data_IF_722844793376
#
_entry.id   IF_722844793376
#
_cell.length_a   1.000
_cell.length_b   1.000
_cell.length_c   1.000
_cell.angle_alpha   90.00
_cell.angle_beta   90.00
_cell.angle_gamma   90.00
#
_symmetry.space_group_name_H-M   'P 1'
#
loop_
_entity.id
_entity.type
_entity.pdbx_description
1 polymer ?
#
# COMPACT_ATOMS: atom_id res chain seq x y z
N UNK A 1 100.75 71.38 2.80
CA UNK A 1 99.95 71.28 1.57
C UNK A 1 100.46 72.78 1.17
N UNK A 2 100.32 72.83 -0.30
CA UNK A 2 100.12 74.25 -1.00
C UNK A 2 98.77 74.11 -1.51
N UNK A 3 98.23 74.97 -2.05
CA UNK A 3 97.03 75.41 -2.11
C UNK A 3 96.89 74.79 -3.91
N UNK A 4 97.63 74.39 -4.91
CA UNK A 4 97.58 73.69 -5.43
C UNK A 4 97.07 71.87 -5.01
N UNK A 5 97.59 71.55 -4.08
CA UNK A 5 97.64 69.96 -3.80
C UNK A 5 96.48 70.08 -3.13
N UNK A 6 95.78 71.21 -2.10
CA UNK A 6 94.65 71.01 -1.67
C UNK A 6 93.22 70.98 -2.42
N UNK A 7 93.68 71.55 -3.54
CA UNK A 7 92.57 71.75 -4.36
C UNK A 7 92.58 70.83 -5.28
N UNK A 8 93.81 69.91 -5.41
CA UNK A 8 93.51 68.69 -6.27
C UNK A 8 93.02 67.52 -5.35
N UNK A 9 93.45 67.86 -4.02
CA UNK A 9 92.45 66.87 -3.02
C UNK A 9 90.84 66.75 -2.88
N UNK A 10 90.80 68.29 -3.50
CA UNK A 10 88.95 68.19 -3.64
C UNK A 10 88.60 67.82 -4.68
N UNK A 11 89.27 68.07 -5.74
CA UNK A 11 88.48 67.75 -6.89
C UNK A 11 88.45 65.90 -6.90
N UNK A 12 89.42 65.62 -6.21
CA UNK A 12 89.33 63.82 -5.97
C UNK A 12 88.66 63.77 -5.08
N UNK A 13 87.62 64.46 -3.93
CA UNK A 13 86.87 64.64 -3.19
C UNK A 13 85.79 64.56 -4.12
N UNK A 14 85.70 65.21 -5.52
CA UNK A 14 84.53 65.74 -5.85
C UNK A 14 83.98 64.40 -7.30
N UNK A 15 85.19 64.24 -7.27
CA UNK A 15 84.91 63.27 -8.42
C UNK A 15 84.41 61.94 -7.58
N UNK A 16 84.63 61.69 -6.46
CA UNK A 16 84.05 60.59 -5.66
C UNK A 16 82.99 60.61 -4.85
N UNK A 17 82.53 61.72 -4.80
CA UNK A 17 80.93 62.10 -4.35
C UNK A 17 79.97 61.91 -5.52
N UNK A 18 81.07 62.52 -6.70
CA UNK A 18 79.79 62.66 -7.96
C UNK A 18 78.81 63.37 -7.75
N UNK A 19 77.92 63.51 -8.88
CA UNK A 19 75.85 63.66 -8.06
C UNK A 19 76.27 64.82 -9.18
N UNK A 20 77.33 65.99 -9.39
CA UNK A 20 77.32 67.09 -9.65
C UNK A 20 78.12 68.34 -8.85
N UNK A 21 78.82 67.32 -7.68
CA UNK A 21 79.29 68.30 -7.01
C UNK A 21 80.41 69.05 -7.68
N UNK A 22 81.44 70.03 -7.16
CA UNK A 22 82.15 70.95 -7.43
C UNK A 22 83.01 71.27 -6.47
N UNK A 23 84.23 71.99 -7.13
CA UNK A 23 84.88 72.78 -6.19
C UNK A 23 84.91 74.17 -6.48
N UNK A 24 84.13 74.88 -5.63
CA UNK A 24 83.83 76.29 -5.84
C UNK A 24 85.31 77.27 -5.57
N UNK A 25 85.36 78.55 -5.71
CA UNK A 25 86.43 79.10 -5.64
C UNK A 25 87.52 79.37 -4.69
N UNK A 26 86.30 79.31 -3.68
CA UNK A 26 86.93 79.54 -2.28
C UNK A 26 87.28 78.25 -1.48
N UNK A 27 87.92 76.84 -2.32
CA UNK A 27 87.91 75.64 -1.95
C UNK A 27 87.11 75.04 -1.19
N UNK A 28 85.56 75.61 -1.23
CA UNK A 28 84.67 74.45 -0.38
C UNK A 28 84.02 73.75 -1.57
N UNK A 29 83.40 72.66 -1.08
CA UNK A 29 82.67 71.62 -1.82
C UNK A 29 81.15 72.24 -2.22
N UNK A 30 81.01 72.22 -3.50
CA UNK A 30 79.49 72.13 -3.75
C UNK A 30 78.65 71.18 -3.20
N UNK A 31 77.69 71.05 -2.82
CA UNK A 31 76.65 70.03 -2.89
C UNK A 31 76.50 68.80 -3.93
N UNK A 32 76.40 67.61 -3.67
CA UNK A 32 75.88 66.56 -5.17
C UNK A 32 74.83 66.98 -4.65
N UNK A 33 74.00 66.15 -5.36
CA UNK A 33 72.50 65.85 -6.25
C UNK A 33 71.84 64.44 -6.44
N UNK A 34 71.57 63.58 -5.48
CA UNK A 34 71.28 62.40 -6.17
C UNK A 34 69.80 62.14 -5.95
N UNK A 35 69.02 61.98 -6.75
CA UNK A 35 68.17 62.33 -7.09
C UNK A 35 67.57 60.63 -7.26
N UNK A 36 66.65 60.21 -6.15
CA UNK A 36 66.29 58.58 -5.59
C UNK A 36 64.28 59.27 -5.41
N UNK A 37 63.72 58.14 -5.82
CA UNK A 37 62.42 58.09 -5.79
C UNK A 37 61.74 59.65 -6.22
N UNK A 38 62.31 60.58 -7.23
CA UNK A 38 62.00 61.92 -7.35
C UNK A 38 62.27 62.84 -6.49
N UNK A 39 62.78 62.54 -5.92
CA UNK A 39 63.07 63.19 -4.57
C UNK A 39 65.01 63.59 -4.34
N UNK A 40 65.23 65.04 -4.46
CA UNK A 40 66.65 65.25 -4.51
C UNK A 40 67.48 65.07 -3.45
N UNK A 41 68.42 64.30 -2.83
CA UNK A 41 69.50 64.23 -1.84
C UNK A 41 70.39 65.10 -2.16
N UNK A 42 71.21 66.24 -1.27
CA UNK A 42 72.10 66.96 -1.13
C UNK A 42 73.34 66.55 -0.79
N UNK A 43 73.00 64.83 0.24
CA UNK A 43 74.33 64.61 0.92
C UNK A 43 74.18 62.89 0.88
N UNK A 44 75.33 61.89 0.55
CA UNK A 44 75.22 60.97 1.00
C UNK A 44 74.75 60.19 1.69
N UNK A 45 74.35 60.38 2.91
CA UNK A 45 73.63 60.28 4.70
C UNK A 45 71.96 59.70 4.32
N UNK A 46 71.65 60.84 3.33
CA UNK A 46 70.39 60.72 3.33
C UNK A 46 69.58 60.39 2.16
N UNK A 47 70.57 60.08 1.07
CA UNK A 47 70.35 59.44 -0.21
C UNK A 47 70.20 58.30 0.32
N UNK A 48 71.14 57.56 0.92
CA UNK A 48 71.29 56.18 1.30
C UNK A 48 70.17 55.61 1.56
N UNK A 49 70.16 56.59 3.13
CA UNK A 49 68.74 56.60 3.93
C UNK A 49 67.30 56.45 3.22
N UNK A 50 67.17 57.17 2.23
CA UNK A 50 66.28 57.47 1.03
C UNK A 50 66.23 55.88 0.69
N UNK A 51 67.29 55.35 0.00
CA UNK A 51 67.23 54.08 -0.76
C UNK A 51 66.69 53.21 0.44
N UNK A 52 66.88 52.81 1.50
CA UNK A 52 66.52 52.13 2.31
C UNK A 52 64.97 51.80 2.49
N UNK A 53 65.04 53.10 2.73
CA UNK A 53 63.53 53.15 3.25
C UNK A 53 62.56 52.58 1.72
N UNK A 54 62.90 53.22 0.72
CA UNK A 54 62.42 53.30 -0.52
C UNK A 54 62.28 51.48 -1.09
N UNK A 55 62.93 51.25 -0.31
CA UNK A 55 63.12 49.02 -0.38
C UNK A 55 62.47 48.55 0.82
N UNK A 56 62.21 49.17 2.01
CA UNK A 56 61.66 48.54 2.82
C UNK A 56 59.55 48.65 2.04
N UNK A 57 59.38 49.87 1.34
CA UNK A 57 57.98 50.00 1.14
C UNK A 57 57.76 48.82 -0.18
N UNK A 58 58.88 48.24 -0.94
CA UNK A 58 59.18 47.72 -2.51
C UNK A 58 58.51 46.17 -2.13
N UNK A 59 57.66 45.86 -3.30
CA UNK A 59 57.27 44.26 -2.99
C UNK A 59 58.62 43.45 -3.88
N UNK A 60 59.85 42.86 -3.09
CA UNK A 60 60.62 42.63 -3.09
C UNK A 60 61.07 41.04 -3.76
N UNK A 61 61.63 40.75 -4.40
CA UNK A 61 61.87 38.95 -4.92
C UNK A 61 62.50 38.26 -3.85
N UNK A 62 61.62 37.37 -3.13
CA UNK A 62 62.70 36.42 -2.20
C UNK A 62 62.21 34.90 -3.16
N UNK A 63 64.07 35.00 -3.28
CA UNK A 63 64.71 34.10 -3.43
C UNK A 63 64.56 32.66 -3.17
N UNK A 64 64.16 32.64 -1.21
CA UNK A 64 63.83 31.75 -0.62
C UNK A 64 62.31 30.52 -0.71
N UNK A 65 61.73 32.11 -1.22
CA UNK A 65 59.83 31.59 -1.05
C UNK A 65 59.81 30.31 -2.47
N UNK A 66 59.61 29.44 -1.68
CA UNK A 66 59.36 28.11 -2.59
C UNK A 66 60.73 27.66 -3.78
N UNK A 67 60.32 26.53 -4.27
CA UNK A 67 61.77 26.41 -4.72
C UNK A 67 61.98 27.40 -6.34
N UNK A 68 61.18 28.25 -6.47
CA UNK A 68 62.11 29.22 -7.73
C UNK A 68 61.86 30.59 -7.05
N UNK A 69 61.78 30.75 -6.22
CA UNK A 69 61.54 32.11 -5.63
C UNK A 69 60.35 32.93 -5.91
N UNK A 70 59.87 33.95 -5.03
CA UNK A 70 58.55 34.64 -5.45
C UNK A 70 58.58 35.91 -4.89
N UNK A 71 57.69 36.90 -5.20
CA UNK A 71 57.09 38.15 -4.79
C UNK A 71 56.87 38.14 -3.31
N UNK A 72 57.49 38.81 -2.48
CA UNK A 72 57.00 39.01 -1.44
C UNK A 72 55.87 39.87 -0.82
N UNK A 73 54.68 39.55 -0.50
CA UNK A 73 53.57 40.70 -0.13
C UNK A 73 53.87 40.56 1.24
N UNK A 74 55.17 40.00 1.93
CA UNK A 74 55.10 40.88 3.35
C UNK A 74 55.34 42.11 3.67
N UNK A 75 55.41 43.05 4.63
CA UNK A 75 55.11 44.31 5.00
C UNK A 75 55.71 43.86 6.53
N UNK A 76 56.44 44.82 7.06
CA UNK A 76 56.52 44.19 8.53
C UNK A 76 57.04 42.61 9.06
N UNK A 77 57.12 41.87 8.03
CA UNK A 77 56.86 40.66 8.63
C UNK A 77 55.32 40.15 8.54
N UNK A 78 54.47 40.62 8.31
CA UNK A 78 53.42 40.35 8.40
C UNK A 78 52.37 40.12 6.51
N UNK A 79 51.46 38.96 6.19
CA UNK A 79 50.86 39.14 4.97
C UNK A 79 49.94 40.28 4.61
N UNK A 80 50.69 40.55 3.26
CA UNK A 80 49.45 42.28 3.24
C UNK A 80 48.67 41.88 2.09
N UNK A 81 47.63 42.67 1.94
CA UNK A 81 46.21 42.66 0.90
C UNK A 81 47.28 43.27 -0.22
N UNK A 82 47.19 43.05 -1.10
CA UNK A 82 46.94 43.49 -2.55
C UNK A 82 46.00 44.18 -2.97
N UNK A 83 45.98 45.34 -3.28
CA UNK A 83 44.63 45.77 -3.83
C UNK A 83 44.58 46.57 -5.14
N UNK A 84 43.29 47.17 -5.06
CA UNK A 84 43.74 47.98 -7.11
C UNK A 84 43.94 47.00 -8.07
N UNK A 85 44.03 45.22 -7.99
CA UNK A 85 43.54 44.67 -8.84
C UNK A 85 43.09 44.68 -9.82
N UNK A 86 43.21 45.12 -10.97
CA UNK A 86 41.99 45.01 -11.94
C UNK A 86 41.51 43.36 -11.91
N UNK A 87 40.44 43.32 -12.66
CA UNK A 87 39.81 41.98 -12.88
C UNK A 87 40.71 40.96 -13.87
N UNK A 88 41.16 40.02 -13.89
CA UNK A 88 42.35 39.23 -14.52
C UNK A 88 41.30 38.16 -15.59
N UNK A 89 41.88 38.32 -16.73
CA UNK A 89 41.27 37.02 -17.60
C UNK A 89 40.94 36.11 -17.12
N UNK A 90 39.73 35.57 -17.31
CA UNK A 90 39.47 33.96 -17.14
C UNK A 90 39.46 32.99 -18.15
N UNK A 91 40.68 32.47 -18.19
CA UNK A 91 40.96 31.17 -19.20
C UNK A 91 41.89 30.39 -18.71
N UNK A 92 42.31 28.98 -19.30
CA UNK A 92 42.82 28.09 -19.02
C UNK A 92 44.57 28.44 -19.23
N UNK A 93 44.73 29.41 -19.87
CA UNK A 93 46.17 30.12 -19.71
C UNK A 93 46.27 31.53 -19.45
N UNK A 94 45.82 31.98 -18.67
CA UNK A 94 45.75 33.11 -18.19
C UNK A 94 46.67 33.30 -17.27
N UNK A 95 47.53 34.28 -16.92
CA UNK A 95 48.70 34.28 -15.65
C UNK A 95 47.82 35.76 -15.29
N UNK A 96 47.20 36.25 -15.36
CA UNK A 96 46.95 37.17 -14.20
C UNK A 96 46.20 37.18 -12.64
N UNK A 97 46.26 38.08 -12.14
CA UNK A 97 45.75 37.61 -10.66
C UNK A 97 43.85 37.54 -10.96
N UNK A 98 43.60 36.74 -10.10
CA UNK A 98 42.11 37.46 -9.66
C UNK A 98 41.70 38.17 -8.68
N UNK A 99 40.70 38.56 -8.75
CA UNK A 99 40.64 39.93 -7.46
C UNK A 99 39.04 39.41 -6.34
N UNK A 100 38.78 39.75 -5.29
CA UNK A 100 37.68 39.45 -5.00
C UNK A 100 36.23 39.28 -5.73
N UNK A 101 36.15 40.22 -6.44
CA UNK A 101 34.58 40.65 -6.80
C UNK A 101 34.89 39.25 -8.03
N UNK A 102 35.43 38.60 -8.73
CA UNK A 102 35.38 37.57 -9.53
C UNK A 102 35.46 36.53 -8.56
N UNK A 103 36.12 36.32 -7.52
CA UNK A 103 35.69 35.24 -6.71
C UNK A 103 34.31 34.98 -6.20
N UNK A 104 33.88 36.22 -5.57
CA UNK A 104 32.27 36.41 -5.37
C UNK A 104 31.15 36.09 -6.04
N UNK A 105 31.82 36.58 -7.45
CA UNK A 105 30.73 35.70 -8.36
C UNK A 105 30.59 34.57 -8.49
N UNK A 106 31.79 33.59 -8.92
CA UNK A 106 32.14 32.16 -8.56
C UNK A 106 30.75 31.91 -7.43
N UNK A 107 31.07 32.11 -6.24
CA UNK A 107 30.42 32.05 -4.96
C UNK A 107 28.90 32.22 -4.98
N UNK A 108 28.44 33.30 -5.55
CA UNK A 108 27.18 33.96 -6.46
C UNK A 108 26.46 32.82 -6.96
N UNK A 109 26.77 32.54 -7.64
CA UNK A 109 26.54 31.49 -8.76
C UNK A 109 26.42 30.21 -8.08
N UNK A 110 27.25 29.95 -7.53
CA UNK A 110 27.00 28.46 -6.71
C UNK A 110 26.35 28.32 -5.80
N UNK A 111 25.68 29.68 -5.25
CA UNK A 111 24.80 29.57 -3.78
C UNK A 111 23.34 29.76 -4.82
N UNK A 112 23.33 30.50 -5.72
CA UNK A 112 21.71 30.58 -6.59
C UNK A 112 21.63 28.96 -7.54
N UNK A 113 22.72 28.17 -7.99
CA UNK A 113 22.61 27.18 -8.26
C UNK A 113 21.66 25.95 -7.20
N UNK A 114 22.42 26.18 -5.92
CA UNK A 114 22.03 25.07 -4.83
C UNK A 114 20.44 25.82 -4.47
N UNK A 115 20.15 26.93 -4.67
CA UNK A 115 18.62 27.90 -4.14
C UNK A 115 18.48 27.20 -2.88
N UNK A 116 17.21 26.99 -2.44
CA UNK A 116 17.09 26.12 -0.94
C UNK A 116 17.53 27.66 -0.02
N UNK A 117 17.71 29.08 -0.18
CA UNK A 117 17.78 29.69 0.54
C UNK A 117 19.97 30.31 1.01
N UNK A 118 20.39 29.28 0.40
CA UNK A 118 21.61 29.25 -0.04
C UNK A 118 22.53 30.75 -0.33
N UNK A 119 23.19 31.15 0.65
CA UNK A 119 23.72 32.91 0.46
C UNK A 119 25.15 33.02 0.47
N UNK A 120 25.86 33.81 -0.03
CA UNK A 120 27.23 34.36 0.32
C UNK A 120 27.57 35.12 1.12
N UNK A 121 28.43 34.34 2.20
CA UNK A 121 28.27 35.15 3.52
C UNK A 121 29.46 36.36 3.46
N UNK A 122 29.59 37.03 4.60
CA UNK A 122 30.61 38.34 4.33
C UNK A 122 32.17 37.96 4.42
N UNK A 123 32.27 36.49 4.94
CA UNK A 123 33.60 36.07 4.57
C UNK A 123 33.82 35.09 3.61
N UNK A 124 33.12 35.36 2.11
CA UNK A 124 32.85 34.85 1.52
C UNK A 124 32.39 33.17 1.30
N UNK A 125 32.22 32.70 2.12
CA UNK A 125 31.57 30.90 2.20
C UNK A 125 30.43 31.08 2.14
N UNK A 126 29.73 30.05 1.42
CA UNK A 126 28.18 29.76 1.16
C UNK A 126 27.70 29.24 2.38
N UNK A 127 26.17 30.07 2.53
CA UNK A 127 25.54 29.06 3.09
C UNK A 127 24.94 28.10 3.08
N UNK A 128 24.39 27.14 3.82
CA UNK A 128 24.01 25.72 3.41
C UNK A 128 22.32 26.04 3.28
N UNK A 129 22.13 25.40 2.12
CA UNK A 129 20.24 25.86 1.89
C UNK A 129 19.53 25.05 2.72
N UNK A 130 18.28 25.33 2.80
CA UNK A 130 17.18 24.40 3.51
C UNK A 130 15.99 23.51 2.00
N UNK A 131 16.15 22.57 1.85
CA UNK A 131 15.24 22.14 1.53
C UNK A 131 14.61 21.15 1.97
N UNK A 132 13.32 21.34 2.10
CA UNK A 132 11.70 20.45 3.39
C UNK A 132 11.54 19.53 2.17
N UNK A 133 11.48 18.62 2.92
CA UNK A 133 11.30 16.86 2.20
C UNK A 133 10.17 16.29 3.32
N UNK A 134 8.68 15.95 2.91
CA UNK A 134 7.82 15.39 4.16
C UNK A 134 8.24 16.10 5.79
N UNK A 135 8.12 17.24 5.52
CA UNK A 135 8.12 17.99 6.97
C UNK A 135 9.45 17.88 7.51
N UNK A 136 10.11 17.47 7.24
CA UNK A 136 11.39 17.80 7.50
C UNK A 136 12.65 18.34 6.48
N UNK A 137 13.55 19.26 7.10
CA UNK A 137 14.34 20.01 6.53
C UNK A 137 16.11 19.69 6.22
N UNK A 138 16.47 19.26 5.49
CA UNK A 138 17.69 18.89 4.88
C UNK A 138 18.76 20.07 4.13
N UNK A 139 20.22 20.13 4.75
CA UNK A 139 21.20 21.22 4.77
C UNK A 139 21.87 21.36 3.71
N UNK A 140 21.74 19.81 2.33
CA UNK A 140 22.50 19.44 1.66
C UNK A 140 21.70 18.82 0.91
N UNK A 141 22.34 18.50 -0.69
CA UNK A 141 21.81 17.86 -2.21
C UNK A 141 21.51 16.38 -1.89
N UNK A 142 22.73 15.88 -1.18
CA UNK A 142 22.90 14.30 -1.12
C UNK A 142 21.68 13.86 0.03
N UNK A 143 21.70 14.52 1.33
CA UNK A 143 20.39 13.81 2.19
C UNK A 143 19.07 14.52 2.01
N UNK A 144 18.60 15.73 1.47
CA UNK A 144 17.71 15.49 0.41
C UNK A 144 17.54 14.70 -0.22
N UNK A 145 18.28 14.41 -1.63
CA UNK A 145 17.83 13.31 -2.24
C UNK A 145 17.68 11.89 -1.80
N UNK A 146 18.27 11.41 -0.64
CA UNK A 146 18.17 10.31 0.18
C UNK A 146 16.81 10.01 0.61
N UNK A 147 16.44 11.08 0.97
CA UNK A 147 14.99 11.59 2.06
C UNK A 147 14.14 11.46 0.84
N UNK A 148 13.97 11.85 -0.30
CA UNK A 148 13.35 11.95 -1.32
C UNK A 148 12.94 10.16 -1.70
N UNK A 149 14.30 9.31 -2.04
CA UNK A 149 14.37 8.16 -2.50
C UNK A 149 13.90 7.15 -1.18
N UNK A 150 13.82 7.94 0.35
CA UNK A 150 13.38 6.89 1.02
C UNK A 150 11.91 7.08 1.22
N UNK A 151 11.52 7.91 0.78
CA UNK A 151 9.77 8.39 1.02
C UNK A 151 8.89 7.75 0.11
N UNK A 152 9.85 7.54 -1.21
CA UNK A 152 9.14 6.98 -2.43
C UNK A 152 8.47 5.54 -1.52
N UNK A 153 10.09 4.55 -1.42
CA UNK A 153 10.09 3.39 -0.61
C UNK A 153 8.11 3.40 0.42
N UNK A 154 8.19 4.50 1.21
CA UNK A 154 6.62 4.36 1.65
C UNK A 154 5.59 4.66 1.02
N UNK A 155 5.57 4.75 -0.18
CA UNK A 155 4.05 5.21 -0.82
C UNK A 155 3.85 4.28 -1.75
N UNK A 156 1.99 4.37 -1.73
CA UNK A 156 1.78 3.46 -2.69
C UNK A 156 2.13 3.73 -4.12
N UNK A 157 2.90 2.72 -4.76
CA UNK A 157 3.43 3.12 -6.35
C UNK A 157 2.88 2.77 -6.96
N UNK A 158 2.32 2.76 -8.53
CA UNK A 158 2.54 2.34 -9.91
C UNK A 158 3.09 1.71 -10.30
N UNK A 159 2.72 -0.22 -10.13
CA UNK A 159 3.50 -0.87 -10.68
C UNK A 159 2.90 -1.26 -12.29
N UNK A 160 3.46 -0.81 -12.96
CA UNK A 160 2.92 -1.44 -14.55
C UNK A 160 3.16 -2.69 -14.96
N UNK A 161 3.71 -3.52 -14.01
CA UNK A 161 4.12 -5.05 -14.22
C UNK A 161 2.87 -5.96 -13.74
N UNK A 162 2.11 -5.64 -12.85
CA UNK A 162 1.31 -5.41 -11.92
C UNK A 162 -0.01 -6.04 -12.42
N UNK A 163 0.08 -7.09 -13.02
CA UNK A 163 -1.16 -7.98 -13.66
C UNK A 163 -1.43 -7.20 -15.36
N UNK A 164 -2.50 -7.10 -16.24
CA UNK A 164 -2.55 -7.09 -17.36
C UNK A 164 -2.35 -5.58 -17.70
N UNK A 165 -2.64 -4.99 -16.82
CA UNK A 165 -2.93 -2.97 -17.13
C UNK A 165 -2.28 -1.98 -16.21
N UNK A 166 -1.13 -2.98 -15.59
CA UNK A 166 -0.57 -2.23 -14.27
C UNK A 166 -1.77 -2.46 -12.98
N UNK A 167 -1.20 -1.97 -11.69
CA UNK A 167 -1.70 -1.54 -10.59
C UNK A 167 -1.29 -0.99 -9.64
N UNK A 168 -1.84 -0.66 -9.00
CA UNK A 168 -1.51 0.04 -7.72
C UNK A 168 -0.39 -0.94 -6.40
N UNK A 169 0.91 -0.99 -6.30
CA UNK A 169 1.36 -1.94 -5.72
C UNK A 169 1.85 -1.78 -3.88
N UNK A 170 0.39 -2.42 -3.21
CA UNK A 170 0.77 -2.20 -1.28
C UNK A 170 1.90 -3.21 -1.06
N UNK A 171 2.90 -3.54 -1.83
CA UNK A 171 4.24 -4.27 -1.10
C UNK A 171 4.95 -3.28 -0.47
N UNK A 172 5.30 -3.61 0.53
CA UNK A 172 6.68 -2.89 1.51
C UNK A 172 7.55 -3.79 2.13
N UNK A 173 8.98 -3.25 1.94
CA UNK A 173 9.80 -4.24 1.68
C UNK A 173 9.78 -6.10 0.76
N UNK A 174 9.19 -5.79 -0.38
CA UNK A 174 8.71 -7.32 -0.68
C UNK A 174 7.77 -7.94 -0.11
N UNK A 175 6.87 -7.78 1.01
CA UNK A 175 5.77 -8.33 1.39
C UNK A 175 4.09 -7.42 1.49
N UNK A 176 3.17 -8.26 0.97
CA UNK A 176 2.07 -7.50 0.78
C UNK A 176 1.84 -6.98 2.27
N UNK A 177 1.29 -6.05 2.08
CA UNK A 177 0.74 -4.71 3.57
C UNK A 177 -0.28 -4.70 3.57
N UNK A 178 -1.22 -4.19 5.22
CA UNK A 178 -2.42 -4.03 4.76
C UNK A 178 -2.55 -2.57 4.45
N UNK A 179 -3.77 -1.84 3.85
CA UNK A 179 -4.64 -0.72 3.57
C UNK A 179 -5.50 -0.54 4.83
N UNK A 180 -5.16 0.22 5.63
CA UNK A 180 -6.16 0.76 6.92
C UNK A 180 -6.46 1.80 6.46
N UNK A 181 -7.58 2.27 7.55
CA UNK A 181 -7.75 3.61 7.58
C UNK A 181 -8.78 3.92 5.93
N UNK A 182 -9.34 2.76 6.26
CA UNK A 182 -10.23 2.18 4.52
C UNK A 182 -11.64 2.75 4.86
N UNK A 183 -12.53 3.65 4.65
CA UNK A 183 -13.79 4.54 4.70
C UNK A 183 -14.51 3.57 4.65
N UNK A 184 -15.92 3.50 4.66
CA UNK A 184 -16.29 2.21 4.50
C UNK A 184 -17.11 2.81 2.83
N UNK A 185 -16.69 1.10 1.64
CA UNK A 185 -17.30 1.68 0.41
C UNK A 185 -18.66 1.52 0.44
N UNK A 186 -19.19 2.28 -0.84
CA UNK A 186 -20.37 1.82 -1.66
C UNK A 186 -20.70 0.65 -1.90
N UNK A 187 -21.80 -0.14 -1.56
CA UNK A 187 -22.37 -1.12 -2.09
C UNK A 187 -23.23 -0.93 -2.58
N UNK A 188 -23.04 -1.07 -4.19
CA UNK A 188 -23.87 -0.51 -5.48
C UNK A 188 -23.44 -1.45 -7.04
N UNK A 189 -24.31 -1.39 -7.83
CA UNK A 189 -23.80 -2.27 -8.85
C UNK A 189 -22.77 -1.17 -9.88
N UNK A 190 -22.24 -0.42 -9.64
CA UNK A 190 -21.23 0.58 -10.56
C UNK A 190 -20.12 1.04 -9.18
N UNK A 191 -20.12 0.82 -7.89
CA UNK A 191 -19.28 0.85 -7.41
C UNK A 191 -17.38 0.82 -7.71
N UNK A 192 -16.82 1.32 -7.74
CA UNK A 192 -14.99 1.34 -7.56
C UNK A 192 -14.50 1.69 -6.30
N UNK A 193 -15.68 1.99 -5.10
CA UNK A 193 -14.66 2.04 -4.06
C UNK A 193 -14.57 0.74 -3.51
N UNK A 194 -13.14 0.94 -2.61
CA UNK A 194 -12.93 -0.40 -1.51
C UNK A 194 -13.73 -0.79 -0.36
N UNK A 195 -14.35 -2.19 -0.15
CA UNK A 195 -14.63 -2.33 1.09
C UNK A 195 -13.84 -2.09 1.93
N UNK A 196 -13.96 -2.28 3.42
CA UNK A 196 -13.29 -2.52 4.79
C UNK A 196 -13.63 -3.79 5.32
N UNK A 197 -13.08 -4.19 6.07
CA UNK A 197 -13.25 -5.52 7.21
C UNK A 197 -14.61 -5.28 7.85
N UNK A 198 -15.18 -4.28 7.75
CA UNK A 198 -16.36 -4.03 8.77
C UNK A 198 -17.78 -4.55 8.25
N UNK A 199 -17.75 -4.11 6.55
CA UNK A 199 -18.91 -4.61 5.82
C UNK A 199 -18.74 -6.00 5.32
N UNK A 200 -17.48 -6.28 5.13
CA UNK A 200 -17.37 -7.83 5.29
C UNK A 200 -17.98 -8.55 6.18
N UNK A 201 -17.06 -8.30 7.62
CA UNK A 201 -17.85 -8.84 8.55
C UNK A 201 -19.39 -8.75 8.86
N UNK A 202 -19.94 -7.45 8.19
CA UNK A 202 -21.36 -7.78 8.42
C UNK A 202 -22.20 -8.84 7.77
N UNK A 203 -21.58 -8.81 6.55
CA UNK A 203 -22.26 -10.37 5.45
C UNK A 203 -22.17 -11.48 5.92
N UNK A 204 -20.98 -11.68 6.90
CA UNK A 204 -20.46 -12.69 7.68
C UNK A 204 -21.28 -12.96 8.62
N UNK A 205 -21.66 -12.39 9.45
CA UNK A 205 -22.43 -12.59 10.69
C UNK A 205 -24.00 -12.35 9.50
N UNK A 206 -24.39 -12.03 9.08
CA UNK A 206 -25.68 -12.54 8.17
C UNK A 206 -26.15 -13.81 7.54
N UNK A 207 -24.53 -14.58 6.96
CA UNK A 207 -24.22 -15.83 6.79
C UNK A 207 -24.32 -16.70 7.80
N UNK A 208 -23.90 -16.86 8.92
CA UNK A 208 -23.69 -17.14 10.04
C UNK A 208 -25.31 -17.20 10.49
N UNK A 209 -25.74 -16.23 10.63
CA UNK A 209 -27.07 -16.33 10.90
C UNK A 209 -28.17 -17.57 9.84
N UNK A 210 -27.41 -17.59 8.63
CA UNK A 210 -28.61 -18.29 7.84
C UNK A 210 -27.74 -20.04 8.23
N UNK A 211 -26.37 -20.27 8.02
CA UNK A 211 -26.13 -21.53 8.44
C UNK A 211 -26.03 -22.25 9.63
N UNK A 212 -26.01 -21.14 10.66
CA UNK A 212 -26.01 -21.57 12.28
C UNK A 212 -24.35 -21.75 11.99
N UNK A 213 -23.97 -22.82 13.37
CA UNK A 213 -22.59 -23.18 13.52
C UNK A 213 -22.00 -23.79 12.34
N UNK A 214 -21.04 -23.37 11.63
CA UNK A 214 -20.11 -23.98 10.65
C UNK A 214 -18.69 -24.41 10.47
N UNK A 215 -18.50 -24.66 12.10
CA UNK A 215 -17.34 -24.75 13.17
C UNK A 215 -17.04 -26.23 11.92
N UNK A 216 -16.17 -26.80 11.71
CA UNK A 216 -15.79 -28.29 11.14
C UNK A 216 -15.73 -29.01 12.36
N UNK A 217 -16.01 -28.87 13.54
CA UNK A 217 -16.16 -30.02 14.18
C UNK A 217 -17.95 -30.07 14.20
N UNK A 218 -18.47 -28.83 14.47
CA UNK A 218 -20.23 -29.04 14.12
C UNK A 218 -20.30 -29.88 12.69
N UNK A 219 -19.90 -29.74 12.03
CA UNK A 219 -20.52 -29.95 10.52
C UNK A 219 -20.42 -31.33 10.55
N UNK A 220 -18.59 -32.04 10.82
CA UNK A 220 -18.40 -33.44 11.20
C UNK A 220 -19.53 -34.24 11.94
N UNK A 221 -19.81 -33.76 12.75
CA UNK A 221 -20.96 -34.12 13.88
C UNK A 221 -22.50 -34.32 13.01
N UNK A 222 -22.93 -33.68 12.95
CA UNK A 222 -24.33 -32.90 12.13
C UNK A 222 -24.69 -32.59 11.18
N UNK A 223 -23.68 -32.95 10.06
CA UNK A 223 -23.75 -32.72 8.62
C UNK A 223 -24.25 -31.20 8.05
N UNK A 224 -23.45 -30.74 6.98
CA UNK A 224 -23.85 -30.13 6.18
C UNK A 224 -25.34 -29.07 5.86
N UNK A 225 -25.44 -27.99 6.20
CA UNK A 225 -26.83 -27.48 5.72
C UNK A 225 -27.40 -25.67 6.60
N UNK A 226 -28.37 -25.41 6.52
CA UNK A 226 -28.57 -24.51 7.31
C UNK A 226 -29.44 -24.63 8.55
N UNK A 227 -29.28 -23.19 9.21
CA UNK A 227 -29.55 -23.29 10.99
C UNK A 227 -31.01 -24.30 11.32
N UNK A 228 -31.74 -25.06 10.00
CA UNK A 228 -32.95 -25.54 10.58
C UNK A 228 -33.07 -26.78 9.76
N UNK A 229 -32.28 -26.84 8.83
CA UNK A 229 -32.16 -28.24 7.48
C UNK A 229 -30.71 -28.38 7.56
N UNK A 230 -31.05 -29.72 8.15
CA UNK A 230 -29.14 -30.14 7.94
C UNK A 230 -29.33 -31.42 7.61
N UNK A 231 -28.30 -32.18 6.80
CA UNK A 231 -28.66 -33.82 6.49
C UNK A 231 -26.69 -33.79 6.79
N UNK A 232 -26.57 -34.72 7.89
CA UNK A 232 -25.43 -35.58 7.65
C UNK A 232 -24.97 -36.35 6.87
N UNK A 233 -24.48 -36.05 5.66
CA UNK A 233 -23.41 -36.89 4.53
C UNK A 233 -22.29 -37.19 4.59
N UNK A 234 -21.53 -37.03 6.22
CA UNK A 234 -20.77 -37.39 6.50
C UNK A 234 -20.15 -39.07 6.45
N UNK A 235 -19.26 -39.12 5.09
CA UNK A 235 -19.17 -40.64 4.35
C UNK A 235 -19.86 -40.82 3.36
N UNK A 236 -20.74 -40.13 3.00
CA UNK A 236 -21.45 -40.38 1.46
C UNK A 236 -20.82 -39.58 0.46
N UNK A 237 -21.06 -39.89 -0.99
CA UNK A 237 -20.45 -39.69 -2.47
C UNK A 237 -22.00 -38.07 -2.24
N UNK A 238 -20.87 -36.91 -2.59
CA UNK A 238 -21.90 -36.06 -2.38
C UNK A 238 -23.24 -35.61 -3.57
N UNK A 239 -24.04 -35.63 -3.09
CA UNK A 239 -25.54 -35.64 -4.02
C UNK A 239 -26.56 -34.77 -3.21
N UNK A 240 -26.85 -33.65 -4.56
CA UNK A 240 -27.71 -32.74 -3.97
C UNK A 240 -28.93 -33.17 -3.60
N UNK A 241 -30.08 -32.16 -3.38
CA UNK A 241 -31.15 -32.33 -2.94
C UNK A 241 -31.56 -32.05 -4.71
N UNK A 242 -33.04 -32.76 -5.33
CA UNK A 242 -33.57 -32.15 -6.42
C UNK A 242 -34.87 -31.84 -6.41
N UNK A 243 -35.26 -30.59 -6.35
CA UNK A 243 -36.72 -30.12 -6.90
C UNK A 243 -37.09 -30.22 -8.15
N UNK A 244 -36.92 -30.59 -9.18
CA UNK A 244 -37.32 -30.51 -10.71
C UNK A 244 -38.64 -30.27 -10.92
N UNK A 245 -39.97 -30.41 -9.86
CA UNK A 245 -41.04 -30.71 -10.29
C UNK A 245 -40.85 -28.95 -10.32
N UNK A 246 -42.45 -28.04 -11.19
CA UNK A 246 -42.73 -27.07 -10.71
C UNK A 246 -43.75 -26.33 -9.29
N UNK A 247 -42.90 -25.79 -8.25
CA UNK A 247 -43.45 -25.75 -7.36
C UNK A 247 -42.47 -26.77 -6.34
N UNK A 248 -41.93 -27.53 -6.89
CA UNK A 248 -42.05 -28.77 -5.64
C UNK A 248 -40.46 -28.31 -4.97
N UNK A 249 -40.55 -29.28 -3.78
CA UNK A 249 -39.59 -29.35 -2.56
C UNK A 249 -38.94 -30.92 -2.14
N UNK A 250 -37.65 -30.51 -2.41
CA UNK A 250 -36.49 -31.36 -2.05
C UNK A 250 -35.92 -30.87 -0.57
N UNK A 251 -35.71 -31.74 0.04
CA UNK A 251 -35.44 -31.95 1.49
C UNK A 251 -34.25 -32.95 2.11
N UNK A 252 -32.99 -32.98 2.26
CA UNK A 252 -31.91 -34.01 2.26
C UNK A 252 -30.98 -34.59 1.24
N UNK A 253 -30.24 -35.40 2.00
CA UNK A 253 -29.04 -36.28 0.96
C UNK A 253 -29.89 -36.87 -0.04
N UNK A 254 -29.62 -36.50 -1.74
CA UNK A 254 -29.92 -37.49 -2.90
C UNK A 254 -31.79 -37.61 -2.56
N UNK A 255 -32.45 -37.16 -2.43
CA UNK A 255 -34.30 -36.21 -2.38
C UNK A 255 -34.18 -36.06 -3.62
N UNK A 256 -35.28 -36.36 -4.36
CA UNK A 256 -36.18 -36.15 -5.22
C UNK A 256 -37.28 -35.97 -5.67
N UNK A 257 -37.71 -34.82 -5.26
CA UNK A 257 -39.43 -34.00 -5.95
C UNK A 257 -39.26 -33.81 -7.53
N UNK A 258 -39.55 -34.55 -8.27
CA UNK A 258 -39.79 -34.72 -9.80
C UNK A 258 -41.31 -34.45 -10.35
N UNK A 259 -42.10 -34.26 -9.60
CA UNK A 259 -43.74 -34.40 -9.42
C UNK A 259 -43.79 -32.67 -9.64
N UNK A 260 -45.02 -32.25 -10.38
CA UNK A 260 -45.01 -30.71 -9.81
C UNK A 260 -45.47 -30.72 -8.69
N UNK A 261 -45.56 -29.26 -8.24
CA UNK A 261 -45.85 -29.42 -5.97
C UNK A 261 -45.52 -30.20 -5.19
N UNK A 262 -44.61 -31.34 -5.48
CA UNK A 262 -44.37 -32.88 -4.64
C UNK A 262 -43.46 -32.57 -3.90
N UNK A 263 -43.37 -32.86 -3.03
CA UNK A 263 -42.34 -32.77 -1.41
C UNK A 263 -41.56 -34.43 -1.36
N UNK A 264 -40.67 -34.18 -1.27
CA UNK A 264 -39.51 -35.51 -0.96
C UNK A 264 -38.65 -34.63 0.51
N UNK A 265 -38.86 -35.48 1.43
CA UNK A 265 -38.26 -35.70 2.70
C UNK A 265 -37.68 -36.24 3.61
N UNK A 266 -36.16 -36.41 3.20
CA UNK A 266 -35.31 -37.52 3.66
C UNK A 266 -34.40 -37.66 2.86
N UNK A 267 -33.33 -38.78 3.20
CA UNK A 267 -32.23 -39.32 2.69
C UNK A 267 -32.47 -40.22 1.37
N UNK A 268 -32.67 -40.53 0.25
CA UNK A 268 -32.98 -41.03 -0.95
C UNK A 268 -34.81 -40.95 -0.70
N UNK A 269 -35.24 -39.92 -0.31
CA UNK A 269 -36.68 -40.13 -0.65
C UNK A 269 -36.72 -39.47 -2.25
N UNK A 270 -38.25 -40.02 -2.87
CA UNK A 270 -38.80 -39.79 -4.13
C UNK A 270 -40.14 -39.66 -4.33
N UNK A 271 -40.39 -38.40 -4.70
CA UNK A 271 -41.86 -38.16 -5.29
C UNK A 271 -41.48 -37.58 -5.95
N UNK A 272 -42.28 -38.31 -7.50
CA UNK A 272 -42.11 -38.08 -9.22
C UNK A 272 -43.35 -37.94 -9.38
N UNK A 273 -44.74 -37.77 -8.56
CA UNK A 273 -45.88 -37.42 -9.08
C UNK A 273 -46.43 -36.53 -9.12
N UNK A 274 -46.92 -35.61 -9.46
CA UNK A 274 -48.09 -34.24 -9.32
C UNK A 274 -48.56 -34.24 -7.80
N UNK A 275 -48.33 -33.20 -6.95
CA UNK A 275 -48.25 -33.25 -5.68
C UNK A 275 -48.51 -34.01 -4.80
N UNK A 276 -47.35 -35.28 -5.29
CA UNK A 276 -47.08 -36.54 -3.84
C UNK A 276 -46.13 -36.06 -2.93
N UNK A 277 -46.30 -37.18 -1.64
CA UNK A 277 -45.72 -36.41 -0.26
C UNK A 277 -44.55 -37.72 -0.16
N UNK A 278 -43.12 -37.62 -0.21
CA UNK A 278 -42.75 -39.15 0.10
C UNK A 278 -42.00 -38.12 1.73
N UNK A 279 -42.35 -38.77 2.89
CA UNK A 279 -41.71 -38.23 4.12
C UNK A 279 -40.62 -39.71 4.60
N UNK A 280 -39.37 -39.22 4.76
CA UNK A 280 -38.47 -40.30 5.64
C UNK A 280 -37.91 -40.70 4.29
N UNK A 281 -37.01 -40.98 5.13
CA UNK A 281 -35.47 -41.37 4.26
C UNK A 281 -36.13 -42.74 3.15
N UNK A 282 -35.80 -43.11 2.06
CA UNK A 282 -35.93 -43.86 1.16
C UNK A 282 -37.69 -44.06 0.86
N UNK A 283 -38.45 -43.21 1.56
CA UNK A 283 -39.63 -42.78 1.18
C UNK A 283 -40.06 -42.84 -0.64
N UNK A 284 -41.12 -43.23 -1.31
CA UNK A 284 -41.12 -43.30 -2.49
C UNK A 284 -42.63 -42.66 -2.85
N UNK A 285 -42.87 -41.76 -3.32
CA UNK A 285 -44.04 -41.68 -3.50
C UNK A 285 -44.21 -41.14 -5.25
N UNK A 286 -44.38 -42.27 -5.56
CA UNK A 286 -45.30 -42.73 -7.12
C UNK A 286 -46.13 -43.36 -7.52
N UNK A 287 -47.51 -43.65 -6.88
CA UNK A 287 -48.58 -43.91 -7.19
C UNK A 287 -49.65 -42.96 -6.98
N UNK A 288 -49.80 -42.69 -8.35
CA UNK A 288 -51.19 -41.45 -8.82
C UNK A 288 -52.44 -41.95 -7.89
N UNK A 289 -53.12 -41.43 -7.22
CA UNK A 289 -54.31 -41.42 -6.77
C UNK A 289 -55.20 -41.46 -7.93
N UNK A 290 -55.89 -42.45 -8.22
CA UNK A 290 -56.65 -41.76 -9.99
C UNK A 290 -58.45 -41.40 -9.12
N UNK A 291 -59.08 -40.32 -10.00
CA UNK A 291 -60.00 -40.14 -10.04
C UNK A 291 -61.03 -41.16 -10.32
N UNK A 292 -61.86 -41.50 -9.38
CA UNK A 292 -63.05 -42.45 -9.50
C UNK A 292 -62.55 -44.28 -9.15
N UNK A 293 -63.46 -44.71 -8.06
CA UNK A 293 -63.77 -45.75 -7.79
C UNK A 293 -64.98 -46.05 -7.47
N UNK A 294 -64.93 -47.52 -8.16
CA UNK A 294 -66.63 -48.30 -8.16
C UNK A 294 -66.27 -49.37 -7.53
N UNK A 295 -68.12 -49.67 -7.01
CA UNK A 295 -68.60 -50.94 -6.79
C UNK A 295 -68.01 -51.24 -5.33
N UNK A 296 -68.60 -50.66 -4.40
CA UNK A 296 -69.17 -51.76 -2.97
C UNK A 296 -69.62 -53.08 -3.30
N UNK A 297 -68.97 -53.92 -3.35
CA UNK A 297 -69.71 -55.15 -3.46
C UNK A 297 -70.16 -56.21 -1.96
N UNK A 298 -71.30 -56.71 -1.98
CA UNK A 298 -71.43 -57.45 -0.49
C UNK A 298 -71.39 -58.95 -1.49
N UNK A 299 -70.42 -59.63 -0.63
CA UNK A 299 -70.48 -61.31 -0.91
C UNK A 299 -70.80 -62.13 0.22
N UNK A 300 -71.06 -63.30 0.43
CA UNK A 300 -71.69 -64.11 1.30
C UNK A 300 -70.23 -64.07 2.36
N UNK A 301 -69.25 -63.96 1.82
CA UNK A 301 -67.93 -63.73 3.01
C UNK A 301 -68.03 -62.00 3.41
N UNK A 302 -68.52 -61.01 3.36
CA UNK A 302 -68.46 -59.31 3.98
C UNK A 302 -68.56 -58.55 2.77
N UNK A 303 -68.30 -57.24 3.53
CA UNK A 303 -68.55 -56.18 2.66
C UNK A 303 -67.09 -55.71 2.28
N UNK A 304 -67.44 -55.77 0.76
CA UNK A 304 -65.87 -55.36 -0.19
C UNK A 304 -66.41 -53.65 -0.41
N UNK A 305 -65.52 -52.84 0.30
CA UNK A 305 -65.84 -51.04 0.59
C UNK A 305 -64.99 -50.61 -1.26
N UNK A 306 -65.79 -50.37 -2.23
CA UNK A 306 -65.46 -49.91 -3.62
C UNK A 306 -65.17 -48.41 -2.79
N UNK A 307 -64.07 -48.01 -3.13
CA UNK A 307 -63.97 -46.35 -2.93
C UNK A 307 -64.50 -45.39 -4.12
N UNK A 308 -64.71 -44.57 -3.81
CA UNK A 308 -64.59 -43.63 -4.64
C UNK A 308 -64.49 -41.92 -4.46
N UNK A 309 -63.79 -41.36 -4.64
CA UNK A 309 -62.96 -39.75 -4.82
C UNK A 309 -63.13 -38.60 -5.80
N UNK A 310 -64.70 -38.86 -5.97
CA UNK A 310 -64.86 -37.97 -7.48
C UNK A 310 -65.32 -36.56 -7.06
N UNK A 311 -64.54 -35.73 -6.12
CA UNK A 311 -64.66 -34.14 -6.75
C UNK A 311 -63.81 -33.79 -5.36
N UNK A 312 -62.96 -33.03 -6.33
CA UNK A 312 -61.66 -33.44 -7.22
C UNK A 312 -60.28 -32.75 -6.82
N UNK A 313 -59.71 -33.13 -7.91
CA UNK A 313 -58.06 -33.21 -7.33
C UNK A 313 -57.53 -33.82 -6.36
N UNK A 314 -58.07 -35.01 -6.31
CA UNK A 314 -56.68 -35.61 -5.85
C UNK A 314 -55.26 -36.28 -6.64
N UNK A 315 -54.11 -35.07 -5.73
CA UNK A 315 -53.05 -35.17 -6.22
C UNK A 315 -52.24 -36.62 -5.07
N UNK A 316 -51.13 -36.63 -5.56
CA UNK A 316 -50.22 -37.52 -5.62
C UNK A 316 -50.32 -37.80 -3.53
N UNK A 317 -49.99 -39.73 -4.07
CA UNK A 317 -50.11 -40.38 -1.90
C UNK A 317 -49.18 -39.40 -1.37
N UNK A 318 -49.73 -39.51 0.21
CA UNK A 318 -48.84 -39.47 0.81
C UNK A 318 -48.00 -40.85 1.08
N UNK A 319 -46.58 -41.09 1.08
CA UNK A 319 -45.90 -42.07 0.82
C UNK A 319 -44.71 -42.07 2.46
N UNK A 320 -45.04 -42.69 3.14
CA UNK A 320 -44.01 -42.92 4.23
C UNK A 320 -42.80 -44.23 4.35
N UNK A 321 -42.98 -44.71 3.29
CA UNK A 321 -42.40 -45.81 2.85
C UNK A 321 -42.00 -46.18 1.12
N UNK A 322 -41.77 -47.19 1.26
CA UNK A 322 -40.78 -47.81 -0.60
C UNK A 322 -42.32 -49.15 -0.54
N UNK A 323 -42.16 -49.90 -1.59
CA UNK A 323 -42.19 -51.45 -1.73
C UNK A 323 -41.50 -52.08 -1.21
N UNK A 324 -42.03 -53.07 0.05
CA UNK A 324 -40.88 -53.95 1.56
C UNK A 324 -40.58 -52.75 2.22
N UNK A 325 -41.09 -51.71 2.30
CA UNK A 325 -40.03 -50.69 3.20
C UNK A 325 -41.27 -49.78 3.99
N UNK A 326 -41.96 -50.90 4.58
CA UNK A 326 -43.40 -49.80 5.37
C UNK A 326 -42.71 -49.45 6.97
N UNK A 327 -43.46 -48.26 7.03
CA UNK A 327 -43.33 -47.87 8.81
C UNK A 327 -44.36 -47.53 8.91
N UNK A 328 -44.51 -47.95 10.55
CA UNK A 328 -45.95 -47.43 11.45
C UNK A 328 -46.32 -45.94 11.77
N UNK A 329 -46.97 -45.82 11.45
CA UNK A 329 -47.85 -44.41 11.93
C UNK A 329 -48.40 -44.49 13.67
N UNK A 330 -47.41 -44.36 14.28
CA UNK A 330 -48.28 -44.69 15.96
C UNK A 330 -48.49 -42.97 16.46
N UNK A 331 -48.89 -42.98 17.99
CA UNK A 331 -49.29 -41.84 18.25
C UNK A 331 -50.69 -41.36 17.46
N UNK A 332 -51.17 -42.09 16.73
CA UNK A 332 -52.79 -41.11 16.13
C UNK A 332 -53.53 -41.31 17.07
N UNK A 333 -54.61 -40.38 16.85
CA UNK A 333 -55.37 -40.47 17.80
C UNK A 333 -56.55 -41.04 17.19
N UNK A 334 -57.73 -41.20 18.15
CA UNK A 334 -58.71 -41.81 17.02
C UNK A 334 -59.52 -41.16 16.29
N UNK A 335 -59.89 -41.54 14.99
CA UNK A 335 -60.30 -40.74 14.21
C UNK A 335 -62.33 -40.46 14.38
N UNK A 336 -62.18 -39.04 14.29
CA UNK A 336 -63.51 -38.28 14.54
C UNK A 336 -64.13 -38.20 12.99
N UNK A 337 -63.79 -38.28 12.25
CA UNK A 337 -64.33 -37.75 10.66
C UNK A 337 -64.13 -38.97 9.92
N UNK A 338 -64.92 -38.93 9.01
CA UNK A 338 -64.63 -39.99 7.64
C UNK A 338 -63.55 -40.43 7.14
N UNK A 339 -62.37 -39.72 7.37
CA UNK A 339 -61.11 -39.47 6.19
C UNK A 339 -59.51 -39.69 7.39
N UNK A 340 -60.03 -39.72 8.67
CA UNK A 340 -59.07 -39.78 9.48
C UNK A 340 -58.82 -41.18 9.56
N UNK A 341 -57.42 -40.73 9.62
CA UNK A 341 -56.46 -42.50 10.37
C UNK A 341 -56.96 -43.17 11.36
N UNK A 342 -57.06 -44.66 11.18
CA UNK A 342 -57.72 -44.94 12.45
C UNK A 342 -56.53 -45.86 13.25
N UNK A 343 -56.79 -46.33 14.57
CA UNK A 343 -56.03 -46.92 15.56
C UNK A 343 -56.18 -48.57 15.05
N UNK A 344 -55.57 -49.45 15.70
CA UNK A 344 -55.19 -50.76 15.04
C UNK A 344 -55.95 -51.83 16.41
N UNK A 345 -57.09 -51.27 17.34
CA UNK A 345 -57.65 -51.80 17.99
C UNK A 345 -58.77 -51.18 18.21
N UNK A 346 -59.96 -51.57 18.04
CA UNK A 346 -60.80 -52.42 17.25
C UNK A 346 -61.32 -52.08 16.08
N UNK A 347 -61.59 -51.76 15.10
CA UNK A 347 -62.59 -52.47 14.27
C UNK A 347 -62.85 -53.77 14.81
N UNK A 348 -64.11 -53.79 16.14
CA UNK A 348 -64.69 -55.08 16.38
C UNK A 348 -64.66 -56.34 15.66
N UNK A 349 -64.12 -57.13 15.39
CA UNK A 349 -64.49 -58.40 14.89
C UNK A 349 -66.21 -58.21 15.45
N UNK A 350 -67.16 -58.14 14.81
CA UNK A 350 -68.57 -58.83 14.67
C UNK A 350 -68.01 -60.62 14.56
N UNK A 351 -67.68 -61.13 15.58
CA UNK A 351 -67.38 -62.37 16.18
C UNK A 351 -69.31 -63.33 15.71
N UNK A 352 -69.55 -63.60 14.41
CA UNK A 352 -70.38 -64.25 13.89
C UNK A 352 -70.76 -65.64 14.59
N UNK A 353 -71.44 -65.53 15.66
CA UNK A 353 -71.75 -66.52 16.62
C UNK A 353 -72.75 -67.33 15.74
N UNK A 354 -72.81 -68.66 14.61
CA UNK A 354 -73.74 -69.20 14.36
C UNK A 354 -74.40 -70.15 15.16
N UNK A 355 -75.66 -69.73 15.92
CA UNK A 355 -76.84 -70.93 16.71
C UNK A 355 -77.86 -71.18 15.51
N UNK A 356 -78.29 -72.12 15.44
CA UNK A 356 -79.73 -72.21 14.32
C UNK A 356 -80.75 -71.60 14.86
N UNK A 357 -81.03 -70.70 13.41
CA UNK A 357 -82.56 -70.76 12.57
C UNK A 357 -82.85 -68.78 13.39
N UNK A 358 -81.70 -67.87 14.08
CA UNK A 358 -82.46 -66.60 14.14
C UNK A 358 -81.11 -65.83 13.94
N UNK A 359 -80.97 -64.94 12.70
CA UNK A 359 -80.09 -63.86 12.98
C UNK A 359 -80.29 -62.51 13.92
N UNK A 360 -79.52 -62.48 14.73
CA UNK A 360 -80.19 -61.08 15.70
C UNK A 360 -78.87 -60.47 15.32
N UNK A 361 -79.53 -59.05 15.02
CA UNK A 361 -78.14 -57.69 15.04
C UNK A 361 -78.00 -57.17 16.13
N UNK A 362 -76.95 -57.67 17.27
CA UNK A 362 -76.71 -56.60 18.08
C UNK A 362 -76.15 -55.23 17.83
N UNK A 363 -76.94 -53.77 17.70
CA UNK A 363 -76.35 -52.62 17.55
C UNK A 363 -75.19 -52.71 18.24
N UNK A 364 -74.07 -52.05 17.51
CA UNK A 364 -72.63 -51.70 18.02
C UNK A 364 -73.02 -50.30 19.29
#
# INVERSE_FOLDING_TARGET
MNGSQLYDVSNSVVDVLGGGAGVNTDGSISAPTYTIANTDYDNVGDALNALDTTLDDAMLWDATAGENGAFSASHDGSASKITNVAAGTISDTSTDAVNGAQLHGVSSSVAEALGGGAAVNSDGSISAPTYTIADTDYTNVGDAMNAIDSTLDNALLWDAAAGENGAFNASHDGKASVITNVANGQINETSTDAVNGSQLNATNMLIQNIAGDTSESYITENGEGINYVRTNDSGLVFEDASATGVGATAVGYNSVASGDSSVAIGQNSSSTIESGIALGSSSVSNRVILQGSRDTSVTEDGVVIGYNTSDGELLGALSIGDDGKYRQIINVADGSEAHDAVTGSPVAECDWCCSNDTVQILPC
#
